data_IF_944079880338
#
_entry.id   IF_944079880338
#
_cell.length_a   1.000
_cell.length_b   1.000
_cell.length_c   1.000
_cell.angle_alpha   90.00
_cell.angle_beta   90.00
_cell.angle_gamma   90.00
#
_symmetry.space_group_name_H-M   'P 1'
#
loop_
_entity.id
_entity.type
_entity.pdbx_description
1 polymer ?
#
# COMPACT_ATOMS: atom_id res chain seq x y z
N UNK A 1 -20.23 -15.36 -1.74
CA UNK A 1 -20.21 -14.20 -2.59
C UNK A 1 -18.84 -13.53 -1.76
N UNK A 2 -17.61 -13.38 -1.99
CA UNK A 2 -16.32 -12.74 -1.96
C UNK A 2 -17.53 -10.73 -1.80
N UNK A 3 -17.30 -10.40 -0.72
CA UNK A 3 -17.67 -9.14 -0.13
C UNK A 3 -17.11 -8.03 -1.18
N UNK A 4 -17.65 -7.08 -2.04
CA UNK A 4 -17.49 -6.16 -3.11
C UNK A 4 -16.41 -5.54 -2.31
N UNK A 5 -15.17 -5.64 -2.32
CA UNK A 5 -14.50 -4.45 -2.27
C UNK A 5 -14.78 -3.15 -2.03
N UNK A 6 -15.34 -2.15 -0.77
CA UNK A 6 -15.83 -0.79 -0.50
C UNK A 6 -14.88 -0.06 -1.32
N UNK A 7 -13.84 -0.21 -1.49
CA UNK A 7 -12.25 0.05 -2.14
C UNK A 7 -11.62 -0.29 -2.74
N UNK A 8 -11.22 0.32 -4.33
CA UNK A 8 -10.76 -0.29 -5.49
C UNK A 8 -8.89 -0.19 -5.24
N UNK A 9 -7.96 -0.25 -6.22
CA UNK A 9 -6.99 -0.23 -6.27
C UNK A 9 -6.60 1.36 -5.91
N UNK A 10 -7.55 2.45 -6.92
CA UNK A 10 -7.31 3.89 -6.92
C UNK A 10 -7.29 4.15 -6.00
N UNK A 11 -8.19 3.81 -5.04
CA UNK A 11 -8.49 4.32 -3.36
C UNK A 11 -7.32 4.34 -3.00
N UNK A 12 -6.65 2.97 -2.73
CA UNK A 12 -5.56 2.42 -2.16
C UNK A 12 -4.79 3.37 -2.38
N UNK A 13 -4.28 3.97 -3.23
CA UNK A 13 -3.11 4.46 -4.13
C UNK A 13 -3.25 5.95 -3.34
N UNK A 14 -4.54 6.58 -3.41
CA UNK A 14 -5.00 8.02 -3.11
C UNK A 14 -4.70 8.18 -1.77
N UNK A 15 -5.13 6.97 -0.69
CA UNK A 15 -4.97 6.97 0.71
C UNK A 15 -3.85 7.08 1.50
N UNK A 16 -2.67 5.85 0.49
CA UNK A 16 -1.18 5.96 0.79
C UNK A 16 -0.77 6.87 0.30
N UNK A 17 -1.20 7.50 -1.11
CA UNK A 17 -0.11 9.31 -1.14
C UNK A 17 -0.36 10.29 -0.17
N UNK A 18 -1.57 10.51 0.30
CA UNK A 18 -2.15 11.05 1.40
C UNK A 18 -1.96 10.86 2.88
N UNK A 19 -1.10 9.73 3.08
CA UNK A 19 -0.14 9.59 4.45
C UNK A 19 1.02 9.78 4.12
N UNK A 20 1.65 9.63 3.01
CA UNK A 20 3.15 9.67 3.16
C UNK A 20 3.48 11.13 2.64
N UNK A 21 2.51 11.87 2.36
CA UNK A 21 2.94 13.61 2.08
C UNK A 21 2.21 14.32 3.30
N UNK A 22 1.44 13.93 4.50
CA UNK A 22 0.70 14.74 4.82
C UNK A 22 0.93 14.19 6.12
N UNK A 23 1.40 13.15 7.02
CA UNK A 23 1.59 12.59 7.80
C UNK A 23 2.85 11.30 7.64
N UNK A 24 3.54 10.86 7.12
CA UNK A 24 4.50 10.68 7.76
C UNK A 24 5.76 11.73 7.43
N UNK A 25 5.90 12.87 7.71
CA UNK A 25 6.39 14.23 7.86
C UNK A 25 8.27 13.57 6.92
N UNK A 26 8.78 14.14 7.38
CA UNK A 26 10.54 13.76 7.13
C UNK A 26 11.22 12.17 7.13
N UNK A 27 9.67 11.88 7.57
CA UNK A 27 10.06 9.74 7.32
C UNK A 27 10.76 9.44 5.87
N UNK A 28 12.33 9.26 5.89
CA UNK A 28 13.22 8.86 4.59
C UNK A 28 12.98 7.08 4.35
N UNK A 29 12.65 6.41 5.64
CA UNK A 29 11.98 4.79 5.20
C UNK A 29 11.09 4.64 5.95
N UNK A 30 9.93 3.95 5.38
CA UNK A 30 9.17 3.49 5.76
C UNK A 30 8.61 2.07 5.73
N UNK A 31 7.94 1.24 6.65
CA UNK A 31 7.70 0.13 6.84
C UNK A 31 5.49 -0.15 6.45
N UNK A 32 5.17 -0.45 5.51
CA UNK A 32 3.97 -1.01 5.65
C UNK A 32 3.36 -1.81 5.15
N UNK A 33 2.61 -2.48 6.29
CA UNK A 33 1.56 -3.86 6.32
C UNK A 33 0.81 -3.76 5.85
N UNK A 34 0.17 -5.05 4.77
CA UNK A 34 -0.73 -4.79 4.16
C UNK A 34 -2.11 -6.48 3.98
N UNK A 35 -3.39 -6.13 3.72
CA UNK A 35 -3.42 -7.56 3.78
C UNK A 35 -3.05 -7.98 2.92
N UNK A 36 -3.56 -9.60 1.90
CA UNK A 36 -2.92 -10.17 0.72
C UNK A 36 -4.04 -9.88 0.07
N UNK A 37 -4.58 -8.98 -0.46
CA UNK A 37 -5.72 -8.60 -1.37
C UNK A 37 -5.14 -8.35 -2.54
N UNK A 38 -5.49 -8.99 -3.67
CA UNK A 38 -4.81 -9.13 -5.35
C UNK A 38 -5.58 -7.40 -5.74
N UNK A 39 -6.68 -7.19 -5.93
CA UNK A 39 -7.32 -6.36 -6.27
C UNK A 39 -7.20 -4.38 -5.32
N UNK A 40 -6.68 -5.14 -4.19
CA UNK A 40 -6.39 -3.90 -3.51
C UNK A 40 -4.96 -2.90 -3.23
N UNK A 41 -4.01 -4.30 -2.75
CA UNK A 41 -2.99 -3.94 -1.84
C UNK A 41 -2.01 -4.91 -3.27
N UNK A 42 -2.40 -5.70 -3.28
CA UNK A 42 -1.04 -6.58 -4.57
C UNK A 42 -1.60 -6.31 -5.71
N UNK A 43 -1.26 -4.65 -6.06
CA UNK A 43 -1.36 -3.94 -7.53
C UNK A 43 -0.18 -3.41 -8.01
N UNK A 44 -0.08 -3.43 -9.57
CA UNK A 44 0.74 -2.87 -10.14
C UNK A 44 1.21 -1.30 -10.33
N UNK A 45 0.23 -1.19 -9.69
CA UNK A 45 0.15 0.77 -9.54
C UNK A 45 0.69 1.16 -8.16
N UNK A 46 0.80 0.78 -7.48
CA UNK A 46 1.12 0.84 -5.62
C UNK A 46 2.43 0.79 -6.17
N UNK A 47 2.82 -0.74 -6.52
CA UNK A 47 4.47 -0.99 -6.83
C UNK A 47 5.26 0.48 -7.52
N UNK A 48 4.61 0.76 -8.93
CA UNK A 48 5.07 1.55 -9.66
C UNK A 48 5.43 3.22 -8.61
N UNK A 49 4.29 3.28 -7.86
CA UNK A 49 4.37 4.60 -7.57
C UNK A 49 5.33 4.65 -6.26
N UNK A 50 5.70 3.47 -5.24
CA UNK A 50 6.35 3.46 -4.58
C UNK A 50 8.24 3.21 -5.30
N UNK A 51 7.94 2.66 -6.12
CA UNK A 51 9.66 2.95 -6.63
C UNK A 51 9.51 4.47 -7.32
N UNK A 52 8.53 5.22 -7.97
CA UNK A 52 8.87 6.72 -7.87
C UNK A 52 8.98 7.39 -7.01
N UNK A 53 8.43 7.19 -6.09
CA UNK A 53 8.57 8.18 -4.92
C UNK A 53 10.22 7.45 -4.48
N UNK A 54 11.26 6.47 -4.63
CA UNK A 54 12.40 5.90 -4.33
C UNK A 54 13.01 7.02 -5.14
N UNK A 55 13.11 7.02 -6.19
CA UNK A 55 13.97 7.32 -7.73
C UNK A 55 13.71 8.72 -7.62
N UNK A 56 12.72 9.69 -7.07
CA UNK A 56 12.60 10.47 -6.49
C UNK A 56 13.15 11.73 -5.30
N UNK A 57 13.62 10.36 -4.69
CA UNK A 57 14.45 10.67 -3.52
C UNK A 57 13.60 11.41 -2.01
N UNK A 58 12.03 10.93 -2.92
CA UNK A 58 11.37 11.35 -1.56
C UNK A 58 11.80 10.40 -0.10
N UNK A 59 11.49 9.22 -0.65
CA UNK A 59 11.66 8.19 0.39
C UNK A 59 12.84 7.45 -0.37
N UNK A 60 14.38 7.18 0.72
CA UNK A 60 15.09 6.25 0.61
C UNK A 60 14.83 4.81 0.56
N UNK A 61 13.99 4.59 1.21
CA UNK A 61 13.40 2.80 1.49
C UNK A 61 11.81 2.16 1.59
N UNK A 62 11.13 1.87 1.32
CA UNK A 62 10.37 1.33 1.71
C UNK A 62 9.69 -0.03 1.29
N UNK A 63 8.83 -0.54 2.77
CA UNK A 63 9.34 -2.29 2.85
C UNK A 63 8.10 -2.10 3.00
N UNK A 64 7.26 -3.01 1.81
CA UNK A 64 5.98 -3.05 1.76
C UNK A 64 5.49 -4.65 1.97
N UNK A 65 4.83 -4.99 3.30
CA UNK A 65 4.75 -6.48 3.44
C UNK A 65 3.16 -6.97 3.29
N UNK A 66 3.18 -8.05 2.86
CA UNK A 66 1.88 -8.48 2.92
C UNK A 66 1.65 -9.81 3.76
N UNK A 67 0.58 -9.47 4.47
CA UNK A 67 0.14 -10.94 5.43
C UNK A 67 0.16 -12.45 4.77
N UNK A 68 0.32 -13.31 5.34
CA UNK A 68 0.27 -14.52 5.01
C UNK A 68 -1.09 -14.83 4.23
N UNK A 69 -1.18 -15.72 3.51
CA UNK A 69 -2.97 -15.71 2.99
C UNK A 69 -2.83 -17.13 4.05
N UNK A 70 -4.70 -16.96 4.96
CA UNK A 70 -5.07 -18.17 5.49
C UNK A 70 -5.19 -17.93 6.99
N UNK A 71 -5.00 -16.41 7.21
CA UNK A 71 -5.49 -15.99 9.13
C UNK A 71 -6.39 -15.40 8.95
N UNK A 72 -7.24 -14.90 7.90
CA UNK A 72 -8.24 -13.92 7.95
C UNK A 72 -9.27 -15.02 7.92
N UNK A 73 -9.96 -14.94 9.09
CA UNK A 73 -11.69 -15.73 9.32
C UNK A 73 -12.41 -14.81 8.60
N UNK A 74 -13.24 -15.33 7.53
CA UNK A 74 -14.04 -15.15 6.56
C UNK A 74 -15.22 -15.83 7.55
N UNK A 75 -16.08 -15.07 8.91
CA UNK A 75 -17.06 -15.22 9.03
C UNK A 75 -17.94 -15.02 8.70
#
# INVERSE_FOLDING_TARGET
>A
MEGKALKGANEVASIIHLFLTSIAGDAKKIRLWANNCGGQNKNTCLLWYFLWTCHTQIFQEIEYRFQIKGHTRNS
#
